data_IF_211762239168
#
_entry.id   IF_211762239168
#
_cell.length_a   1.000
_cell.length_b   1.000
_cell.length_c   1.000
_cell.angle_alpha   90.00
_cell.angle_beta   90.00
_cell.angle_gamma   90.00
#
_symmetry.space_group_name_H-M   'P 1'
#
loop_
_entity.id
_entity.type
_entity.pdbx_description
1 polymer ?
#
# COMPACT_ATOMS: atom_id res chain seq x y z
N UNK A 1 -3.89 -10.01 -16.65
CA UNK A 1 -4.41 -10.19 -15.14
C UNK A 1 -3.79 -8.76 -14.86
N UNK A 2 -5.03 -7.92 -14.68
CA UNK A 2 -4.82 -6.78 -14.01
C UNK A 2 -4.06 -6.21 -12.75
N UNK A 3 -3.15 -5.05 -12.50
CA UNK A 3 -2.53 -5.21 -11.23
C UNK A 3 -3.89 -4.21 -10.58
N UNK A 4 -4.11 -4.89 -8.96
CA UNK A 4 -4.54 -4.81 -7.91
C UNK A 4 -3.59 -4.75 -6.85
N UNK A 5 -3.91 -3.55 -5.98
CA UNK A 5 -2.64 -3.61 -4.65
C UNK A 5 -3.91 -3.10 -3.76
N UNK A 6 -4.11 -3.48 -2.40
CA UNK A 6 -4.18 -2.65 -1.17
C UNK A 6 -3.18 -2.93 -0.13
N UNK A 7 -2.55 -1.99 0.35
CA UNK A 7 -1.32 -2.35 0.89
C UNK A 7 -1.25 -0.77 1.87
N UNK A 8 -0.75 -1.18 3.31
CA UNK A 8 -0.35 -0.12 4.10
C UNK A 8 0.55 -0.09 4.82
N UNK A 9 2.37 0.77 5.13
CA UNK A 9 3.29 0.04 5.36
C UNK A 9 3.39 0.88 6.75
N UNK A 10 3.72 0.73 7.83
CA UNK A 10 4.42 1.15 8.83
C UNK A 10 5.44 0.99 9.29
N UNK A 11 6.34 2.77 8.93
CA UNK A 11 7.87 2.91 8.34
C UNK A 11 8.04 4.00 9.92
N UNK A 12 8.90 3.12 10.73
CA UNK A 12 9.95 3.95 11.12
C UNK A 12 11.29 4.39 11.04
N UNK A 13 11.69 3.01 9.92
CA UNK A 13 12.81 3.25 8.93
C UNK A 13 12.62 3.65 7.26
N UNK A 14 13.65 4.16 6.33
CA UNK A 14 13.05 4.05 5.02
C UNK A 14 12.81 2.90 4.60
N UNK A 15 12.09 2.27 3.99
CA UNK A 15 11.23 1.20 3.64
C UNK A 15 12.43 0.93 1.81
N UNK A 16 12.86 1.60 1.53
CA UNK A 16 13.36 1.99 0.29
C UNK A 16 14.89 1.18 0.52
N UNK A 17 15.88 1.26 2.09
CA UNK A 17 16.92 0.61 2.76
C UNK A 17 16.68 -0.44 3.10
N UNK A 18 15.34 -0.89 3.68
CA UNK A 18 15.00 -2.13 4.61
C UNK A 18 14.76 -3.13 3.68
N UNK A 19 13.80 -3.00 2.38
CA UNK A 19 12.86 -4.30 1.60
C UNK A 19 14.84 -4.09 0.55
N UNK A 20 15.02 -4.29 0.52
CA UNK A 20 16.30 -4.74 -0.60
C UNK A 20 16.99 -5.56 0.03
N UNK A 21 17.23 -5.78 0.87
CA UNK A 21 17.85 -6.51 1.97
C UNK A 21 16.89 -7.71 2.18
N UNK A 22 15.77 -8.20 1.49
CA UNK A 22 15.10 -9.29 1.90
C UNK A 22 14.69 -9.42 3.46
N UNK A 23 14.55 -8.79 4.28
CA UNK A 23 14.65 -8.90 5.34
C UNK A 23 13.60 -10.07 6.04
N UNK A 24 13.91 -10.95 6.53
CA UNK A 24 13.14 -12.05 7.10
C UNK A 24 11.57 -11.71 8.08
N UNK A 25 10.50 -11.97 8.45
CA UNK A 25 9.61 -11.56 9.09
C UNK A 25 10.23 -11.77 10.66
N UNK A 26 9.92 -11.29 11.49
CA UNK A 26 9.73 -11.83 13.02
C UNK A 26 8.13 -12.21 12.83
N UNK A 27 8.27 -13.12 13.15
CA UNK A 27 7.07 -13.91 13.29
C UNK A 27 6.23 -13.67 14.64
N UNK A 28 6.68 -13.44 15.51
CA UNK A 28 6.10 -13.57 16.98
C UNK A 28 5.62 -11.95 16.95
N UNK A 29 5.87 -10.68 16.16
CA UNK A 29 5.84 -9.49 16.01
C UNK A 29 5.00 -10.05 15.01
N UNK A 30 4.96 -10.13 14.04
CA UNK A 30 3.97 -10.41 12.85
C UNK A 30 2.48 -10.65 13.45
N UNK A 31 2.35 -12.00 14.65
CA UNK A 31 1.50 -12.03 15.03
C UNK A 31 0.45 -11.53 15.84
N UNK A 32 1.52 -11.36 16.49
CA UNK A 32 1.28 -9.53 17.61
C UNK A 32 0.41 -8.77 16.98
N UNK A 33 0.96 -8.22 15.72
CA UNK A 33 0.64 -6.97 14.65
C UNK A 33 -1.12 -7.60 13.60
N UNK A 34 -0.93 -8.72 13.61
CA UNK A 34 -2.27 -8.93 12.89
C UNK A 34 -3.38 -9.41 14.04
N UNK A 35 -3.16 -9.58 15.18
CA UNK A 35 -4.05 -9.62 16.05
C UNK A 35 -4.27 -8.50 16.92
N UNK A 36 -3.72 -7.66 16.46
CA UNK A 36 -3.71 -5.75 16.69
C UNK A 36 -4.51 -5.35 15.89
N UNK A 37 -4.48 -5.82 14.09
CA UNK A 37 -5.51 -5.53 13.20
C UNK A 37 -6.77 -5.81 13.30
N UNK A 38 -6.73 -7.04 14.15
CA UNK A 38 -7.88 -8.21 14.15
C UNK A 38 -8.16 -7.98 15.41
N UNK A 39 -8.39 -7.23 16.28
CA UNK A 39 -8.83 -7.71 17.96
C UNK A 39 -10.02 -8.67 17.99
N UNK A 40 -11.23 -8.22 17.22
CA UNK A 40 -11.82 -8.79 17.23
C UNK A 40 -11.77 -10.24 16.43
N UNK A 41 -13.11 -11.05 16.83
CA UNK A 41 -12.93 -12.84 16.10
C UNK A 41 -12.07 -13.73 16.47
N UNK A 42 -12.08 -14.82 15.64
CA UNK A 42 -10.97 -16.02 15.36
C UNK A 42 -10.47 -15.35 14.44
N UNK A 43 -8.61 -15.62 15.03
CA UNK A 43 -7.93 -15.20 13.72
C UNK A 43 -6.81 -16.71 13.47
N UNK A 44 -6.67 -17.05 12.01
CA UNK A 44 -6.06 -18.05 11.62
C UNK A 44 -5.24 -18.00 10.95
N UNK A 45 -4.12 -18.65 11.64
CA UNK A 45 -2.59 -18.44 10.72
C UNK A 45 -2.65 -19.30 9.16
N UNK A 46 -2.53 -18.76 8.05
CA UNK A 46 -2.90 -19.34 7.05
C UNK A 46 -1.48 -19.30 6.37
N UNK A 47 -0.95 -20.25 5.73
CA UNK A 47 0.43 -20.57 4.99
C UNK A 47 1.04 -18.99 4.71
N UNK A 48 2.44 -18.88 4.51
CA UNK A 48 3.18 -17.87 4.34
C UNK A 48 2.80 -17.87 2.81
N UNK A 49 3.31 -16.50 2.24
CA UNK A 49 2.83 -15.79 0.89
C UNK A 49 4.02 -14.82 0.83
N UNK A 50 3.88 -13.91 -0.41
CA UNK A 50 4.96 -12.88 -0.49
C UNK A 50 4.41 -11.96 -1.42
N UNK A 51 5.26 -10.85 -0.82
CA UNK A 51 4.63 -9.38 -1.36
C UNK A 51 4.08 -9.42 -2.70
N UNK A 52 4.87 -9.77 -3.56
CA UNK A 52 4.15 -10.01 -5.22
C UNK A 52 2.36 -10.48 -5.56
N UNK A 53 2.64 -11.85 -4.67
CA UNK A 53 1.38 -12.32 -4.73
C UNK A 53 0.13 -12.27 -4.26
N UNK A 54 0.46 -11.47 -2.73
CA UNK A 54 -0.52 -11.32 -2.05
C UNK A 54 -0.59 -9.86 -1.56
N UNK A 55 -0.08 -8.65 -2.63
CA UNK A 55 -0.98 -7.33 -2.40
C UNK A 55 -2.04 -6.98 -2.37
N UNK A 56 -2.95 -7.57 -2.63
CA UNK A 56 -4.47 -8.27 -2.70
C UNK A 56 -5.04 -9.66 -2.60
N UNK A 57 -5.11 -9.56 -1.05
CA UNK A 57 -5.73 -10.73 -0.41
C UNK A 57 -7.03 -10.49 -0.99
N UNK A 58 -7.93 -11.72 -1.47
CA UNK A 58 -9.43 -11.78 -0.86
C UNK A 58 -9.94 -11.43 0.15
N UNK A 59 -11.39 -11.06 0.49
CA UNK A 59 -12.07 -10.53 1.51
C UNK A 59 -11.24 -11.64 3.16
N UNK A 60 -11.30 -11.28 3.90
CA UNK A 60 -11.46 -12.57 5.00
C UNK A 60 -9.85 -12.77 5.49
N UNK A 61 -8.79 -11.98 4.74
CA UNK A 61 -7.45 -12.92 4.47
C UNK A 61 -6.79 -11.35 3.97
N UNK A 62 -5.03 -11.52 5.23
CA UNK A 62 -4.67 -10.31 5.51
C UNK A 62 -2.80 -11.50 5.41
N UNK A 63 -2.20 -10.42 4.99
CA UNK A 63 -0.97 -11.15 4.66
C UNK A 63 0.19 -10.06 5.57
N UNK A 64 0.89 -10.20 6.13
CA UNK A 64 1.22 -9.43 7.36
C UNK A 64 2.95 -9.62 7.37
N UNK A 65 3.74 -8.36 7.39
CA UNK A 65 5.46 -8.86 7.55
C UNK A 65 5.45 -7.82 8.67
N UNK A 66 6.28 -8.07 9.87
CA UNK A 66 6.94 -7.24 10.58
C UNK A 66 8.75 -7.41 10.62
N UNK A 67 9.42 -6.18 9.99
CA UNK A 67 10.66 -5.94 9.43
C UNK A 67 11.61 -5.02 10.62
N UNK A 68 12.72 -5.12 10.57
CA UNK A 68 13.49 -4.12 11.51
C UNK A 68 12.87 -3.00 10.90
N UNK A 69 12.07 -1.91 11.93
CA UNK A 69 11.70 -0.42 11.48
C UNK A 69 10.93 -0.47 10.70
N UNK A 70 10.18 -1.53 9.59
CA UNK A 70 8.93 -1.61 8.93
C UNK A 70 8.12 -2.62 8.87
N UNK A 71 6.93 -2.42 9.11
CA UNK A 71 5.33 -3.29 8.81
C UNK A 71 4.80 -3.22 7.75
N UNK A 72 4.41 -4.58 7.20
CA UNK A 72 4.40 -4.44 5.77
C UNK A 72 2.88 -4.78 6.14
N UNK A 73 1.64 -4.72 5.64
CA UNK A 73 0.17 -5.23 5.38
C UNK A 73 -0.85 -5.25 3.88
N UNK A 74 -1.27 -6.20 3.60
CA UNK A 74 -1.81 -6.55 2.62
C UNK A 74 -3.16 -6.73 2.80
N UNK A 75 -4.31 -5.82 3.41
CA UNK A 75 -5.47 -6.70 3.54
C UNK A 75 -6.44 -5.36 2.31
N UNK A 76 -7.85 -6.10 1.82
CA UNK A 76 -8.68 -5.29 1.17
C UNK A 76 -9.20 -4.28 1.55
N UNK A 77 -9.26 -4.05 2.95
CA UNK A 77 -9.75 -3.01 3.45
C UNK A 77 -8.77 -1.47 3.48
N UNK A 78 -7.88 -1.89 3.01
CA UNK A 78 -6.34 -0.84 2.58
C UNK A 78 -6.84 -0.27 1.26
N UNK A 79 -8.13 -0.71 0.32
CA UNK A 79 -8.24 -0.61 -0.91
C UNK A 79 -10.04 0.54 -0.52
N UNK A 80 -9.47 1.58 -0.26
CA UNK A 80 -10.61 2.36 0.08
C UNK A 80 -10.46 3.96 -0.45
N UNK A 81 -11.67 4.11 -1.04
CA UNK A 81 -12.51 5.70 -2.36
C UNK A 81 -11.86 6.47 -1.36
N UNK A 82 -11.50 6.65 -0.30
CA UNK A 82 -11.01 7.75 0.30
C UNK A 82 -10.09 7.78 1.20
N UNK A 83 -8.89 7.70 1.53
CA UNK A 83 -7.67 7.21 2.09
C UNK A 83 -7.77 8.15 3.60
N UNK A 84 -8.28 9.21 3.35
CA UNK A 84 -8.85 10.30 4.74
C UNK A 84 -9.50 9.33 6.23
N UNK A 85 -10.06 8.29 5.16
CA UNK A 85 -11.42 7.51 5.61
C UNK A 85 -10.68 6.02 6.22
N UNK A 86 -9.57 5.83 6.06
CA UNK A 86 -8.82 4.51 6.26
C UNK A 86 -9.47 4.04 7.84
N UNK A 87 -9.93 2.70 7.96
CA UNK A 87 -10.41 2.16 9.28
C UNK A 87 -9.70 2.46 10.13
N UNK A 88 -9.79 2.78 11.74
CA UNK A 88 -9.45 3.00 12.75
C UNK A 88 -8.35 1.91 13.35
N UNK A 89 -9.03 0.64 12.77
CA UNK A 89 -7.61 -0.35 13.31
C UNK A 89 -7.04 -0.75 13.20
N UNK A 90 -6.58 -0.34 11.69
CA UNK A 90 -5.79 0.01 10.23
C UNK A 90 -4.77 1.05 10.45
N UNK A 91 -5.06 1.94 11.29
CA UNK A 91 -4.54 3.26 11.57
C UNK A 91 -3.65 3.63 13.11
N UNK A 92 -4.37 3.11 13.85
CA UNK A 92 -3.93 3.51 15.40
C UNK A 92 -2.72 2.10 15.73
N UNK A 93 -2.54 0.34 14.99
CA UNK A 93 -1.54 0.25 15.42
C UNK A 93 -0.23 0.93 14.86
N UNK A 94 -0.01 1.97 14.32
CA UNK A 94 1.09 2.32 13.90
C UNK A 94 1.93 3.07 14.76
N UNK A 95 0.94 3.77 15.49
CA UNK A 95 1.64 4.71 16.88
C UNK A 95 2.18 5.52 16.20
N UNK A 96 3.45 5.81 16.77
CA UNK A 96 4.14 6.98 16.10
C UNK A 96 4.81 6.73 14.65
N UNK A 97 4.73 6.00 14.32
CA UNK A 97 5.23 5.41 12.37
C UNK A 97 4.64 6.23 11.45
N UNK A 98 5.67 6.47 10.16
CA UNK A 98 4.95 7.25 8.79
C UNK A 98 4.27 6.32 8.59
N UNK A 99 2.80 6.67 8.33
CA UNK A 99 1.87 5.46 7.64
C UNK A 99 2.01 5.52 6.14
N UNK A 100 2.26 4.83 5.04
CA UNK A 100 1.52 4.69 3.57
C UNK A 100 0.18 3.84 3.41
N UNK A 101 -0.49 4.26 2.74
CA UNK A 101 -1.72 3.56 2.24
C UNK A 101 -1.13 3.42 0.70
N UNK A 102 -1.42 2.44 -0.21
CA UNK A 102 -1.38 2.67 -1.48
C UNK A 102 -2.08 1.44 -1.65
N UNK A 103 -3.59 1.76 -3.38
CA UNK A 103 -4.49 0.95 -3.38
C UNK A 103 -4.27 1.31 -4.37
N UNK A 104 -4.69 0.39 -6.07
CA UNK A 104 -4.38 0.49 -7.15
C UNK A 104 -5.36 -0.74 -7.93
N UNK A 105 -7.00 -0.58 -9.14
CA UNK A 105 -7.84 -1.27 -9.09
C UNK A 105 -7.50 -0.99 -11.00
N UNK A 106 -6.11 -2.11 -11.71
CA UNK A 106 -6.28 -1.84 -13.68
C UNK A 106 -7.64 -1.48 -14.37
N UNK A 107 -8.41 -2.37 -13.33
CA UNK A 107 -9.83 -2.75 -14.72
C UNK A 107 -10.35 -1.61 -14.75
N UNK A 108 -10.44 -0.31 -13.97
CA UNK A 108 -11.08 0.79 -13.57
C UNK A 108 -10.05 2.24 -13.58
N UNK A 109 -8.67 1.54 -13.63
CA UNK A 109 -7.58 2.95 -13.78
C UNK A 109 -8.00 3.47 -12.75
N UNK A 110 -8.31 2.63 -11.57
CA UNK A 110 -7.89 3.71 -10.12
C UNK A 110 -7.13 3.84 -9.53
N UNK A 111 -6.32 4.82 -8.88
CA UNK A 111 -5.17 4.76 -8.35
C UNK A 111 -5.68 5.71 -6.66
N UNK A 112 -5.31 5.27 -5.35
CA UNK A 112 -5.35 6.13 -4.53
C UNK A 112 -3.69 5.87 -3.47
N UNK A 113 -3.34 7.03 -2.56
CA UNK A 113 -2.09 6.01 -1.83
C UNK A 113 -2.46 7.87 -0.73
N UNK A 114 -2.65 7.59 0.54
CA UNK A 114 -2.18 8.67 1.69
C UNK A 114 -0.64 8.00 2.66
N UNK A 115 -0.50 9.31 3.11
CA UNK A 115 0.44 9.34 4.16
C UNK A 115 0.28 10.03 5.04
N UNK A 116 0.55 9.81 6.31
CA UNK A 116 0.53 9.94 7.86
C UNK A 116 1.75 10.44 8.50
N UNK A 117 2.09 11.06 9.09
CA UNK A 117 2.78 11.29 9.98
C UNK A 117 2.39 11.69 11.60
N UNK A 118 3.07 10.84 12.43
CA UNK A 118 2.48 11.13 13.93
C UNK A 118 1.14 11.36 14.04
N UNK A 119 0.37 10.50 13.36
CA UNK A 119 -0.86 10.29 13.21
C UNK A 119 -1.46 11.32 12.98
N UNK A 120 -0.87 12.30 12.21
CA UNK A 120 -1.69 13.37 11.46
C UNK A 120 -1.71 13.34 10.03
N UNK A 121 -2.65 13.14 9.04
CA UNK A 121 -2.85 12.81 7.45
C UNK A 121 -2.32 13.93 7.01
N UNK A 122 -1.07 13.87 5.92
CA UNK A 122 -0.02 15.06 5.27
C UNK A 122 -0.62 15.00 4.02
N UNK A 123 -1.03 13.77 3.61
CA UNK A 123 -1.24 13.94 2.17
C UNK A 123 -2.40 12.44 1.57
N UNK A 124 -3.52 13.02 0.89
CA UNK A 124 -4.30 11.94 0.28
C UNK A 124 -4.58 12.29 -0.96
N UNK A 125 -4.68 11.16 -1.95
CA UNK A 125 -5.02 11.44 -3.24
C UNK A 125 -5.63 10.22 -3.40
N UNK A 126 -6.90 10.08 -4.25
CA UNK A 126 -7.97 9.08 -5.15
C UNK A 126 -8.63 9.74 -6.44
N UNK A 127 -8.00 8.90 -7.43
CA UNK A 127 -8.72 9.23 -8.55
C UNK A 127 -9.08 8.14 -9.40
N UNK A 128 -9.85 8.45 -10.33
CA UNK A 128 -10.18 7.36 -11.54
C UNK A 128 -10.74 8.30 -12.87
N UNK A 129 -10.23 7.70 -13.84
CA UNK A 129 -10.83 8.33 -14.79
C UNK A 129 -12.37 8.78 -15.17
N UNK A 130 -13.48 7.51 -14.71
CA UNK A 130 -14.61 7.32 -14.80
C UNK A 130 -14.98 8.20 -13.66
N UNK A 131 -14.81 8.27 -12.59
CA UNK A 131 -15.06 9.37 -11.62
C UNK A 131 -14.38 10.65 -11.35
N UNK A 132 -13.19 11.12 -11.83
CA UNK A 132 -12.50 12.18 -11.66
C UNK A 132 -11.44 12.05 -10.53
N UNK A 133 -11.10 12.86 -9.68
CA UNK A 133 -10.70 13.61 -8.33
C UNK A 133 -11.62 12.89 -7.12
N UNK A 134 -11.32 11.81 -6.37
CA UNK A 134 -12.72 11.47 -5.27
C UNK A 134 -11.92 12.07 -4.26
N UNK A 135 -10.32 11.93 -4.00
CA UNK A 135 -10.17 12.74 -2.93
C UNK A 135 -8.89 13.36 -2.93
N UNK A 136 -8.54 14.76 -2.51
CA UNK A 136 -7.11 15.38 -2.97
C UNK A 136 -7.02 16.41 -1.65
N UNK A 137 -6.16 15.88 -0.48
CA UNK A 137 -5.86 16.55 0.76
C UNK A 137 -4.81 16.81 0.80
N UNK A 138 -4.17 18.03 1.50
CA UNK A 138 -2.57 18.43 1.50
C UNK A 138 -1.36 18.66 0.24
N UNK A 139 -0.39 19.25 0.30
CA UNK A 139 0.27 19.11 -0.86
C UNK A 139 0.49 18.30 -1.58
N UNK A 140 0.51 18.16 -2.88
CA UNK A 140 1.25 17.41 -3.86
C UNK A 140 3.04 17.05 -3.71
N UNK A 141 3.01 16.12 -3.52
CA UNK A 141 4.59 15.53 -3.36
C UNK A 141 5.42 15.21 -4.48
N UNK A 142 6.74 15.76 -4.30
CA UNK A 142 7.77 16.13 -5.31
C UNK A 142 7.81 15.18 -6.40
N UNK A 143 7.01 14.07 -6.11
CA UNK A 143 7.15 12.73 -7.12
C UNK A 143 5.96 13.32 -8.04
N UNK A 144 4.78 13.83 -7.66
CA UNK A 144 3.50 14.02 -8.03
C UNK A 144 3.35 15.10 -9.45
N UNK A 145 4.54 16.17 -9.22
CA UNK A 145 4.58 17.34 -10.18
C UNK A 145 5.17 17.22 -11.06
N UNK A 146 5.57 16.28 -11.67
CA UNK A 146 5.71 16.09 -13.36
C UNK A 146 4.63 15.66 -14.09
N UNK A 147 3.54 14.66 -13.19
CA UNK A 147 2.32 14.19 -13.62
C UNK A 147 1.35 15.36 -13.95
N UNK A 148 1.10 16.27 -12.66
CA UNK A 148 0.07 17.50 -12.44
C UNK A 148 0.60 18.64 -13.75
N UNK A 149 2.12 18.72 -14.04
CA UNK A 149 2.52 19.71 -15.05
C UNK A 149 2.16 18.96 -16.50
N UNK A 150 2.06 18.08 -16.89
CA UNK A 150 1.75 17.43 -17.90
C UNK A 150 3.01 17.07 -18.76
N UNK A 151 4.46 17.01 -17.81
CA UNK A 151 5.89 16.01 -18.39
C UNK A 151 5.68 14.52 -18.67
N UNK A 152 4.23 13.85 -17.81
CA UNK A 152 3.91 12.87 -17.98
C UNK A 152 2.86 12.48 -18.76
N UNK A 153 2.55 12.61 -20.07
CA UNK A 153 1.32 12.70 -20.67
C UNK A 153 0.84 11.21 -20.34
N UNK A 154 -0.41 10.93 -20.61
CA UNK A 154 -0.72 9.61 -20.85
C UNK A 154 -1.12 8.89 -22.79
N UNK A 155 -1.08 7.71 -22.80
CA UNK A 155 -0.82 7.02 -24.19
C UNK A 155 -1.79 7.70 -24.87
N UNK A 156 -3.32 7.66 -23.91
CA UNK A 156 -4.51 8.04 -24.42
C UNK A 156 -5.11 8.95 -24.02
N UNK A 157 -5.58 9.86 -24.81
CA UNK A 157 -6.69 11.02 -24.49
C UNK A 157 -7.21 10.12 -23.12
N UNK A 158 -7.26 11.45 -22.49
CA UNK A 158 -8.20 11.41 -20.67
C UNK A 158 -8.79 12.11 -20.22
N UNK A 159 -9.32 12.06 -19.18
CA UNK A 159 -9.80 13.15 -18.17
C UNK A 159 -8.46 14.07 -17.55
N UNK A 160 -7.10 13.22 -17.22
CA UNK A 160 -6.24 13.51 -16.60
C UNK A 160 -5.08 13.88 -17.41
N UNK A 161 -3.96 14.78 -17.18
CA UNK A 161 -2.80 15.18 -17.89
C UNK A 161 -1.75 14.05 -17.46
N UNK A 162 -2.06 12.37 -17.22
CA UNK A 162 -1.37 11.33 -16.94
C UNK A 162 -2.32 10.10 -16.72
N UNK A 163 -2.17 9.34 -17.06
CA UNK A 163 -2.29 7.59 -16.46
C UNK A 163 -2.20 7.21 -14.92
N UNK A 164 -3.38 7.50 -14.50
CA UNK A 164 -3.72 7.28 -13.13
C UNK A 164 -2.60 6.26 -12.33
N UNK A 165 -2.99 5.13 -13.22
CA UNK A 165 -1.49 3.98 -13.02
C UNK A 165 -0.11 4.37 -12.83
N UNK A 166 0.54 4.89 -13.57
CA UNK A 166 1.37 5.56 -14.02
C UNK A 166 2.00 6.45 -12.92
N UNK A 167 1.12 6.87 -11.89
CA UNK A 167 1.78 8.05 -10.98
C UNK A 167 1.37 7.13 -9.76
N UNK A 168 0.87 6.02 -9.88
CA UNK A 168 0.40 5.35 -9.03
C UNK A 168 1.79 4.06 -8.64
N UNK A 169 2.05 3.48 -9.76
CA UNK A 169 3.50 2.79 -9.67
C UNK A 169 5.02 4.05 -9.12
N UNK A 170 4.46 5.42 -9.54
CA UNK A 170 5.62 6.20 -8.94
C UNK A 170 5.29 6.96 -7.63
N UNK A 171 4.20 6.52 -7.24
CA UNK A 171 4.05 6.21 -5.63
C UNK A 171 4.60 5.23 -4.71
N UNK A 172 4.49 4.16 -5.06
CA UNK A 172 5.25 2.87 -4.76
C UNK A 172 6.80 3.17 -4.90
N UNK A 173 7.13 3.26 -5.97
CA UNK A 173 8.37 3.97 -6.22
C UNK A 173 9.45 4.53 -5.45
N UNK A 174 8.58 5.91 -4.79
CA UNK A 174 9.43 7.32 -4.51
C UNK A 174 8.87 6.93 -2.87
N UNK A 175 7.71 6.27 -2.62
CA UNK A 175 7.47 6.42 -0.79
C UNK A 175 8.48 4.99 -0.33
N UNK A 176 8.22 3.68 -1.07
CA UNK A 176 8.88 2.39 -0.48
C UNK A 176 9.72 2.21 -1.17
N UNK A 177 10.13 2.67 -2.99
CA UNK A 177 11.10 1.81 -3.44
C UNK A 177 10.64 0.53 -3.98
N UNK A 178 9.40 0.02 -4.06
CA UNK A 178 8.73 -0.50 -5.05
C UNK A 178 8.45 -0.42 -6.48
N UNK A 179 8.88 -1.52 -7.43
CA UNK A 179 8.20 -1.40 -8.46
C UNK A 179 7.33 -2.48 -8.48
N UNK A 180 6.30 -2.84 -8.42
CA UNK A 180 5.28 -3.58 -8.84
C UNK A 180 4.62 -4.24 -10.06
N UNK A 181 4.31 -2.92 -11.16
CA UNK A 181 4.72 -3.60 -12.81
C UNK A 181 5.75 -2.94 -13.64
N UNK A 182 6.13 -3.48 -13.96
CA UNK A 182 7.01 -3.02 -14.81
C UNK A 182 8.43 -3.89 -14.96
N UNK A 183 9.58 -3.38 -15.52
CA UNK A 183 11.04 -4.02 -14.69
C UNK A 183 11.54 -3.18 -13.95
N UNK A 184 12.04 -3.92 -12.58
CA UNK A 184 12.57 -2.93 -11.66
C UNK A 184 13.89 -2.38 -12.35
N UNK A 185 14.20 -1.57 -11.19
CA UNK A 185 15.64 -0.77 -11.04
C UNK A 185 16.65 -1.54 -10.49
N UNK A 186 17.62 -1.23 -11.18
CA UNK A 186 19.13 -1.64 -10.17
C UNK A 186 19.22 -1.40 -8.19
N UNK A 187 18.65 -2.34 -7.47
CA UNK A 187 18.51 -1.49 -5.87
C UNK A 187 17.01 -1.99 -5.51
N UNK A 188 16.12 -2.18 -6.27
CA UNK A 188 14.36 -2.35 -6.13
C UNK A 188 14.79 -4.15 -5.66
N UNK A 189 13.87 -4.08 -4.32
CA UNK A 189 13.41 -5.47 -3.76
C UNK A 189 12.79 -6.49 -4.87
N UNK A 190 13.22 -7.58 -4.78
CA UNK A 190 12.42 -8.89 -4.86
C UNK A 190 11.15 -8.88 -4.40
N UNK A 191 10.40 -8.42 -5.01
CA UNK A 191 8.85 -8.69 -4.13
C UNK A 191 8.64 -10.47 -3.82
N UNK A 192 8.83 -11.26 -4.76
CA UNK A 192 8.86 -12.80 -4.06
C UNK A 192 9.71 -13.04 -3.29
N UNK A 193 10.79 -12.24 -2.78
CA UNK A 193 11.82 -12.65 -1.53
C UNK A 193 11.32 -11.83 -0.44
N UNK A 194 10.20 -11.18 -0.11
CA UNK A 194 9.34 -10.44 0.46
C UNK A 194 8.47 -11.12 1.11
N UNK A 195 8.91 -11.85 2.39
CA UNK A 195 8.13 -13.30 2.89
C UNK A 195 7.01 -12.20 3.65
N UNK A 196 5.90 -12.81 3.79
CA UNK A 196 4.60 -12.24 4.74
C UNK A 196 3.90 -13.06 5.23
N UNK A 197 3.53 -13.56 6.54
CA UNK A 197 2.61 -14.44 6.88
C UNK A 197 1.46 -14.13 6.78
N UNK A 198 0.84 -15.37 6.12
CA UNK A 198 -1.09 -14.85 6.23
C UNK A 198 -1.68 -15.34 6.70
N UNK A 199 -3.04 -14.82 7.18
CA UNK A 199 -3.71 -14.73 8.36
C UNK A 199 -5.38 -14.66 7.57
N UNK A 200 -6.42 -15.87 8.26
CA UNK A 200 -7.50 -15.80 7.72
C UNK A 200 -8.75 -15.15 9.61
N UNK A 201 -9.65 -14.45 8.63
CA UNK A 201 -10.62 -14.03 9.76
C UNK A 201 -11.81 -13.85 9.45
N UNK A 202 -12.67 -14.01 10.39
CA UNK A 202 -14.14 -13.73 9.99
C UNK A 202 -14.46 -12.04 9.78
N UNK A 203 -14.75 -12.17 8.15
CA UNK A 203 -15.46 -10.51 8.25
C UNK A 203 -17.08 -10.72 9.00
N UNK A 204 -17.77 -11.00 10.06
CA UNK A 204 -18.63 -11.12 9.99
C UNK A 204 -18.91 -10.22 10.94
N UNK A 205 -19.94 -8.67 10.76
CA UNK A 205 -20.12 -7.47 11.65
C UNK A 205 -20.86 -7.94 12.84
#
# INVERSE_FOLDING_TARGET
>A
MGAVTAMLVYSEDDAKVVLPGHPVPDREATRAMARRLQPHGVLEEIGDGNLLENVNPPDGRMYVGCFPGLTVICAPEAAVDQPSQLPPNLLEPAGDATVYLHAMHSAVDWFAYAMWEQGTLVRSLSLAPEYGILEETGDALMFEKPYWSGDRPPLLPGPFPFHPLDLGEEALRALLGITYEGKPFDGDPDLKEITLLGFQYDDSP
#
